data_IF_332837981375
#
_entry.id   IF_332837981375
#
_cell.length_a   1.000
_cell.length_b   1.000
_cell.length_c   1.000
_cell.angle_alpha   90.00
_cell.angle_beta   90.00
_cell.angle_gamma   90.00
#
_symmetry.space_group_name_H-M   'P 1'
#
loop_
_entity.id
_entity.type
_entity.pdbx_description
1 polymer ?
#
# COMPACT_ATOMS: atom_id res chain seq x y z
N UNK A 1 -55.89 -7.13 -11.03
CA UNK A 1 -54.40 -5.77 -10.91
C UNK A 1 -52.76 -6.44 -10.97
N UNK A 2 -52.61 -7.22 -11.59
CA UNK A 2 -50.90 -7.64 -11.29
C UNK A 2 -50.10 -6.15 -12.07
N UNK A 3 -49.56 -6.22 -10.85
CA UNK A 3 -48.33 -5.21 -10.83
C UNK A 3 -47.05 -6.07 -11.82
N UNK A 4 -46.89 -4.87 -13.14
CA UNK A 4 -45.55 -5.54 -14.17
C UNK A 4 -44.48 -5.04 -13.16
N UNK A 5 -43.79 -6.28 -12.78
CA UNK A 5 -42.69 -6.34 -12.63
C UNK A 5 -41.36 -6.20 -13.05
N UNK A 6 -41.55 -6.46 -13.90
CA UNK A 6 -40.90 -6.27 -15.48
C UNK A 6 -40.57 -4.66 -15.70
N UNK A 7 -41.59 -3.80 -15.62
CA UNK A 7 -41.27 -2.28 -14.87
C UNK A 7 -40.57 -1.74 -13.82
N UNK A 8 -40.68 -2.32 -13.09
CA UNK A 8 -40.14 -1.53 -11.59
C UNK A 8 -38.62 -2.23 -11.33
N UNK A 9 -38.59 -3.56 -12.16
CA UNK A 9 -36.79 -4.01 -12.69
C UNK A 9 -36.42 -2.86 -13.70
N UNK A 10 -37.02 -2.74 -14.83
CA UNK A 10 -36.31 -1.81 -15.17
C UNK A 10 -36.18 -0.57 -14.79
N UNK A 11 -36.77 -0.13 -14.39
CA UNK A 11 -36.55 1.44 -13.57
C UNK A 11 -36.01 1.17 -12.53
N UNK A 12 -35.61 0.31 -11.62
CA UNK A 12 -34.55 -0.08 -10.91
C UNK A 12 -32.94 0.16 -11.39
N UNK A 13 -32.95 -0.40 -12.53
CA UNK A 13 -31.77 -0.68 -13.45
C UNK A 13 -31.33 0.36 -14.18
N UNK A 14 -32.54 0.66 -14.22
CA UNK A 14 -32.16 2.56 -15.27
C UNK A 14 -31.35 3.50 -13.98
N UNK A 15 -32.06 3.36 -12.63
CA UNK A 15 -31.62 4.04 -11.66
C UNK A 15 -30.29 3.59 -10.59
N UNK A 16 -30.31 2.42 -10.95
CA UNK A 16 -28.71 1.87 -10.47
C UNK A 16 -27.76 1.42 -11.29
N UNK A 17 -27.94 1.25 -12.66
CA UNK A 17 -26.89 1.16 -13.25
C UNK A 17 -25.99 2.52 -13.28
N UNK A 18 -24.88 1.94 -12.18
CA UNK A 18 -23.56 3.16 -12.85
C UNK A 18 -22.16 2.05 -13.60
N UNK A 19 -22.44 2.87 -14.82
CA UNK A 19 -21.54 2.14 -15.39
C UNK A 19 -20.15 2.33 -15.47
N UNK A 20 -19.43 2.84 -14.76
CA UNK A 20 -18.20 3.12 -13.73
C UNK A 20 -17.82 1.87 -12.87
N UNK A 21 -19.03 0.68 -12.69
CA UNK A 21 -18.98 -0.40 -11.35
C UNK A 21 -18.60 -1.96 -11.91
N UNK A 22 -18.96 -1.75 -13.12
CA UNK A 22 -19.05 -2.78 -13.91
C UNK A 22 -17.96 -3.90 -13.91
N UNK A 23 -17.88 -5.02 -13.24
CA UNK A 23 -16.46 -5.99 -13.06
C UNK A 23 -15.95 -6.37 -14.64
N UNK A 24 -14.69 -5.76 -14.60
CA UNK A 24 -14.05 -5.82 -15.83
C UNK A 24 -13.87 -4.79 -16.62
N UNK A 25 -14.37 -3.56 -16.13
CA UNK A 25 -13.90 -2.78 -16.80
C UNK A 25 -12.50 -1.90 -16.66
N UNK A 26 -11.83 -1.58 -17.41
CA UNK A 26 -10.85 -0.85 -16.86
C UNK A 26 -10.89 0.35 -16.19
N UNK A 27 -10.42 0.53 -15.07
CA UNK A 27 -11.10 1.75 -14.24
C UNK A 27 -10.50 2.74 -15.40
N UNK A 28 -11.26 4.08 -14.64
CA UNK A 28 -11.01 5.61 -15.08
C UNK A 28 -9.07 5.59 -15.34
N UNK A 29 -8.82 6.06 -16.13
CA UNK A 29 -7.38 6.64 -16.93
C UNK A 29 -6.34 6.51 -15.36
N UNK A 30 -5.10 6.37 -15.28
CA UNK A 30 -4.54 6.68 -14.51
C UNK A 30 -4.58 7.65 -14.19
N UNK A 31 -4.12 8.54 -15.41
CA UNK A 31 -4.28 10.18 -14.98
C UNK A 31 -5.20 10.59 -14.20
N UNK A 32 -6.76 10.62 -14.42
CA UNK A 32 -8.15 11.05 -13.61
C UNK A 32 -7.95 9.95 -11.44
N UNK A 33 -7.44 8.84 -11.35
CA UNK A 33 -6.83 8.36 -9.81
C UNK A 33 -5.72 9.22 -9.76
N UNK A 34 -4.80 10.33 -10.29
CA UNK A 34 -4.08 11.13 -9.69
C UNK A 34 -4.53 12.27 -8.96
N UNK A 35 -5.67 12.58 -8.89
CA UNK A 35 -6.32 13.85 -8.15
C UNK A 35 -5.78 13.96 -6.89
N UNK A 36 -5.78 13.07 -5.75
CA UNK A 36 -5.14 13.56 -4.25
C UNK A 36 -4.40 12.23 -3.73
N UNK A 37 -3.20 12.77 -3.21
CA UNK A 37 -2.53 11.71 -2.20
C UNK A 37 -3.08 11.13 -0.78
N UNK A 38 -2.85 10.27 -0.73
CA UNK A 38 -3.55 10.00 0.63
C UNK A 38 -3.02 10.76 2.18
N UNK A 39 -3.47 10.96 2.56
CA UNK A 39 -2.90 11.97 3.87
C UNK A 39 -2.24 10.80 4.59
N UNK A 40 -0.85 11.63 4.94
CA UNK A 40 0.53 11.06 5.91
C UNK A 40 -0.60 10.28 6.95
N UNK A 41 -0.23 9.17 7.03
CA UNK A 41 -0.89 8.01 7.96
C UNK A 41 0.56 7.83 8.86
N UNK A 42 -0.19 7.66 10.53
CA UNK A 42 0.46 6.85 11.39
C UNK A 42 -0.39 5.76 11.71
N UNK A 43 0.31 4.85 12.47
CA UNK A 43 -0.35 3.30 13.23
C UNK A 43 1.03 2.55 14.01
N UNK A 44 0.29 1.41 14.07
CA UNK A 44 1.53 0.46 14.57
C UNK A 44 1.35 -0.87 13.51
N UNK A 45 2.71 -1.56 13.61
CA UNK A 45 2.77 -2.66 13.22
C UNK A 45 2.69 -3.46 14.27
N UNK A 46 3.14 -4.83 14.03
CA UNK A 46 2.85 -6.01 15.17
C UNK A 46 4.75 -6.67 14.76
N UNK A 47 5.78 -6.71 15.17
CA UNK A 47 6.83 -7.12 14.80
C UNK A 47 7.07 -8.73 15.44
N UNK A 48 7.55 -9.57 14.58
CA UNK A 48 7.63 -11.66 15.10
C UNK A 48 8.82 -11.74 14.39
N UNK A 49 9.55 -12.33 15.00
CA UNK A 49 10.69 -13.30 14.25
C UNK A 49 11.81 -11.91 13.95
N UNK A 50 11.73 -10.84 14.54
CA UNK A 50 12.09 -9.39 13.74
C UNK A 50 11.57 -9.14 12.58
N UNK A 51 10.68 -9.10 12.58
CA UNK A 51 9.94 -8.75 11.17
C UNK A 51 8.55 -8.13 11.61
N UNK A 52 8.41 -6.85 10.67
CA UNK A 52 7.03 -6.55 10.31
C UNK A 52 6.37 -7.05 9.15
N UNK A 53 5.36 -7.68 8.95
CA UNK A 53 5.12 -8.00 7.31
C UNK A 53 3.98 -6.95 7.08
N UNK A 54 3.83 -6.78 5.89
CA UNK A 54 3.23 -6.13 4.97
C UNK A 54 2.59 -7.03 3.88
N UNK A 55 1.54 -7.43 4.24
CA UNK A 55 0.92 -7.97 3.01
C UNK A 55 -0.82 -7.82 2.18
N UNK A 56 -0.79 -8.25 1.34
CA UNK A 56 -2.04 -8.63 0.55
C UNK A 56 -2.55 -9.22 1.41
N UNK A 57 -4.04 -8.94 2.26
CA UNK A 57 -5.05 -9.65 2.84
C UNK A 57 -5.68 -10.79 1.96
N UNK A 58 -5.45 -10.66 0.45
CA UNK A 58 -6.72 -11.27 0.11
C UNK A 58 -5.81 -12.31 -0.57
N UNK A 59 -4.37 -12.94 -0.33
CA UNK A 59 -3.64 -13.56 -0.70
C UNK A 59 -3.46 -14.97 0.40
N UNK A 60 -3.65 -15.52 0.54
CA UNK A 60 -3.09 -16.69 1.06
C UNK A 60 -1.65 -17.26 0.89
N UNK A 61 -0.97 -17.16 1.95
CA UNK A 61 -0.45 -16.75 2.91
C UNK A 61 1.12 -16.04 1.34
N UNK A 62 0.84 -14.89 1.01
CA UNK A 62 2.01 -14.64 0.55
C UNK A 62 3.69 -15.00 0.70
N UNK A 63 4.35 -15.55 -0.16
CA UNK A 63 6.07 -16.06 0.23
C UNK A 63 6.78 -14.91 0.79
N UNK A 64 6.76 -15.04 2.07
CA UNK A 64 7.88 -14.25 3.11
C UNK A 64 9.67 -14.44 1.99
N UNK A 65 9.90 -12.78 2.02
CA UNK A 65 11.04 -12.52 1.30
C UNK A 65 11.78 -13.01 1.99
N UNK A 66 12.79 -13.60 0.89
CA UNK A 66 14.34 -14.18 1.80
C UNK A 66 14.99 -12.53 2.20
N UNK A 67 15.12 -12.47 3.19
CA UNK A 67 15.87 -11.48 3.69
C UNK A 67 17.14 -11.27 3.08
N UNK A 68 17.77 -10.13 2.83
CA UNK A 68 19.27 -9.53 2.86
C UNK A 68 19.67 -8.87 3.58
N UNK A 69 21.04 -8.37 3.99
CA UNK A 69 21.66 -8.28 4.70
C UNK A 69 21.30 -6.40 4.93
N UNK A 70 19.85 -6.49 4.42
CA UNK A 70 18.97 -5.26 4.51
C UNK A 70 18.19 -4.80 5.70
N UNK A 71 17.54 -3.35 5.58
CA UNK A 71 16.54 -3.34 6.35
C UNK A 71 14.91 -3.73 5.57
N UNK A 72 14.62 -3.78 4.70
CA UNK A 72 13.54 -4.58 4.03
C UNK A 72 13.65 -5.32 2.63
N UNK A 73 12.96 -6.12 2.67
CA UNK A 73 13.06 -6.78 1.50
C UNK A 73 11.24 -7.23 0.63
N UNK A 74 11.06 -7.27 -0.24
CA UNK A 74 10.18 -7.47 -1.29
C UNK A 74 10.32 -8.80 -1.73
N UNK A 75 8.83 -9.27 -1.88
CA UNK A 75 8.13 -10.17 -3.37
C UNK A 75 6.84 -9.73 -3.85
N UNK A 76 6.29 -10.11 -4.70
CA UNK A 76 4.50 -10.15 -5.34
C UNK A 76 3.69 -10.02 -3.94
N UNK A 77 3.21 -8.97 -3.49
CA UNK A 77 2.11 -8.77 -2.47
C UNK A 77 2.59 -9.26 -1.02
N UNK A 78 3.61 -9.04 -0.88
CA UNK A 78 4.52 -8.75 0.67
C UNK A 78 5.57 -8.03 0.65
N UNK A 79 6.21 -6.91 1.64
CA UNK A 79 7.03 -6.07 2.08
C UNK A 79 6.88 -7.11 3.54
N UNK A 80 8.40 -7.05 3.78
CA UNK A 80 9.05 -7.35 4.62
C UNK A 80 9.89 -6.11 5.21
N UNK A 81 10.09 -5.71 6.49
CA UNK A 81 11.03 -4.93 7.29
C UNK A 81 11.72 -5.11 8.34
N UNK A 82 13.18 -5.26 8.65
CA UNK A 82 13.62 -5.97 9.60
C UNK A 82 13.48 -5.25 10.58
N UNK A 83 13.27 -5.49 11.96
CA UNK A 83 12.99 -4.82 13.36
C UNK A 83 13.98 -5.21 14.46
N UNK A 84 14.72 -4.26 14.88
CA UNK A 84 15.57 -4.54 16.33
C UNK A 84 14.35 -5.21 17.34
N UNK A 85 13.21 -4.81 17.72
CA UNK A 85 12.32 -5.20 18.94
C UNK A 85 11.68 -6.82 17.61
N UNK A 86 12.36 -8.21 18.49
CA UNK A 86 12.15 -9.81 18.41
C UNK A 86 10.62 -9.83 18.17
N UNK A 87 10.06 -9.09 18.98
CA UNK A 87 8.00 -9.57 18.65
C UNK A 87 7.45 -8.63 19.62
N UNK A 88 6.50 -7.86 18.95
CA UNK A 88 5.78 -6.94 19.56
C UNK A 88 5.33 -6.19 18.55
N UNK A 89 4.63 -4.62 19.71
CA UNK A 89 4.73 -3.08 18.53
C UNK A 89 5.35 -2.31 18.27
N UNK A 90 5.48 -2.28 17.18
CA UNK A 90 6.56 -0.72 16.30
C UNK A 90 5.31 0.12 15.81
N UNK A 91 5.76 1.38 15.69
CA UNK A 91 5.79 2.52 14.91
C UNK A 91 5.70 2.06 13.55
N UNK A 92 4.37 2.46 12.74
CA UNK A 92 5.02 2.89 11.27
C UNK A 92 4.10 4.36 11.00
N UNK A 93 4.88 5.01 10.42
CA UNK A 93 4.64 5.93 9.11
C UNK A 93 4.27 5.61 8.12
N UNK A 94 3.72 6.67 7.11
CA UNK A 94 3.26 5.86 5.88
C UNK A 94 3.15 7.82 4.91
N UNK A 95 3.92 8.04 3.83
CA UNK A 95 3.80 9.13 3.43
C UNK A 95 3.36 8.33 1.56
N UNK A 96 2.53 9.18 1.01
CA UNK A 96 2.97 9.18 -0.57
C UNK A 96 3.06 9.94 -1.21
N UNK A 97 3.95 10.15 -2.30
CA UNK A 97 4.55 10.76 -3.15
C UNK A 97 4.08 10.53 -4.82
N UNK A 98 4.04 11.34 -5.69
CA UNK A 98 4.02 11.12 -6.99
C UNK A 98 4.83 11.34 -7.97
N UNK A 99 5.77 12.08 -7.22
CA UNK A 99 7.47 12.36 -8.27
C UNK A 99 8.14 11.55 -7.59
N UNK A 100 9.74 11.04 -8.40
CA UNK A 100 11.01 11.07 -7.96
C UNK A 100 11.04 11.45 -6.42
N UNK A 101 12.00 10.64 -5.69
CA UNK A 101 12.43 11.37 -4.48
C UNK A 101 13.53 12.53 -4.36
N UNK A 102 12.93 13.53 -3.72
CA UNK A 102 13.48 14.42 -3.51
C UNK A 102 14.55 14.19 -2.61
N UNK A 103 15.77 14.29 -2.97
CA UNK A 103 16.62 13.91 -1.85
C UNK A 103 16.97 15.00 -0.73
N UNK A 104 16.07 14.97 0.22
CA UNK A 104 16.01 15.39 1.64
C UNK A 104 16.82 14.46 2.36
N UNK A 105 17.82 15.28 3.09
CA UNK A 105 18.55 15.17 3.79
C UNK A 105 18.03 13.89 4.93
N UNK A 106 17.32 12.96 4.92
CA UNK A 106 16.50 12.45 6.35
C UNK A 106 17.25 12.39 6.72
N UNK A 107 16.99 12.72 8.36
CA UNK A 107 17.32 12.62 9.82
C UNK A 107 17.30 11.24 10.11
N UNK A 108 17.39 10.15 9.19
CA UNK A 108 17.25 9.39 9.61
C UNK A 108 18.59 8.59 9.17
N UNK A 109 18.93 7.59 9.87
CA UNK A 109 20.57 6.80 10.29
C UNK A 109 20.57 5.91 8.96
N UNK A 110 19.38 4.97 8.41
CA UNK A 110 19.38 3.83 7.70
C UNK A 110 17.85 4.02 7.12
N UNK A 111 18.80 3.91 5.48
CA UNK A 111 17.56 4.04 4.46
C UNK A 111 17.55 2.89 3.41
N UNK A 112 16.35 2.01 2.85
CA UNK A 112 16.72 1.58 1.89
C UNK A 112 15.29 1.42 1.00
N UNK A 113 15.83 1.62 -0.55
CA UNK A 113 14.42 1.47 -1.34
C UNK A 113 14.65 -0.09 -1.99
N UNK A 114 12.92 -0.44 -2.30
CA UNK A 114 13.04 -1.12 -3.10
C UNK A 114 11.73 -1.24 -3.63
N UNK A 115 11.64 -1.78 -4.77
CA UNK A 115 9.98 -2.06 -5.71
C UNK A 115 9.55 -3.32 -5.10
N UNK A 116 8.04 -3.22 -5.31
CA UNK A 116 7.15 -3.91 -5.47
C UNK A 116 5.93 -4.29 -5.65
N UNK A 117 4.99 -4.94 -6.29
CA UNK A 117 4.39 -5.44 -6.74
C UNK A 117 2.95 -5.93 -5.99
N UNK A 118 2.32 -5.40 -6.55
CA UNK A 118 0.94 -5.72 -5.74
C UNK A 118 -0.38 -5.96 -6.92
N UNK A 119 -1.14 -7.51 -6.81
CA UNK A 119 -1.92 -7.73 -7.40
C UNK A 119 -3.26 -7.26 -7.20
N UNK A 120 -3.88 -7.21 -6.23
CA UNK A 120 -5.20 -6.74 -5.95
C UNK A 120 -4.82 -5.13 -5.26
N UNK A 121 -3.94 -4.19 -5.22
CA UNK A 121 -4.07 -3.12 -4.89
C UNK A 121 -4.10 -2.94 -3.30
N UNK A 122 -4.14 -3.70 -2.62
CA UNK A 122 -4.25 -3.84 -1.23
C UNK A 122 -2.79 -3.98 -0.95
N UNK A 123 -2.25 -3.53 0.14
CA UNK A 123 -1.28 -3.94 1.11
C UNK A 123 -1.12 -3.81 2.83
N UNK A 124 -1.54 -4.30 3.54
CA UNK A 124 -1.68 -3.82 5.13
C UNK A 124 -0.45 -4.70 5.72
N UNK A 125 0.14 -3.79 7.28
CA UNK A 125 0.80 -4.76 8.08
C UNK A 125 -0.36 -5.52 8.51
N UNK A 126 0.76 -6.70 8.89
CA UNK A 126 -0.25 -7.82 9.27
C UNK A 126 -0.24 -7.73 11.14
N UNK A 127 -1.27 -7.80 11.63
CA UNK A 127 -2.09 -7.42 13.28
C UNK A 127 -2.08 -6.18 13.12
N UNK A 128 -2.08 -5.26 12.20
CA UNK A 128 -2.46 -3.70 12.61
C UNK A 128 -3.86 -4.00 12.60
N UNK A 129 -4.61 -3.18 13.46
CA UNK A 129 -6.24 -3.20 13.20
C UNK A 129 -6.54 -2.05 12.07
N UNK A 130 -6.53 -1.12 11.69
CA UNK A 130 -6.81 -0.64 10.56
C UNK A 130 -5.90 0.25 9.77
N UNK A 131 -6.59 0.53 8.23
CA UNK A 131 -6.34 1.66 7.40
C UNK A 131 -5.23 2.06 6.94
N UNK A 132 -4.00 1.04 7.20
CA UNK A 132 -2.66 1.47 6.21
C UNK A 132 -3.41 0.94 5.27
N UNK A 133 -3.39 1.46 3.47
CA UNK A 133 -3.20 0.73 2.38
C UNK A 133 -1.60 1.40 1.66
N UNK A 134 -0.81 0.55 1.56
CA UNK A 134 1.01 1.08 0.73
C UNK A 134 0.00 1.62 -0.86
N UNK A 135 -0.91 0.68 -1.34
CA UNK A 135 -0.95 0.97 -2.71
C UNK A 135 -2.37 1.84 -2.80
N UNK A 136 -2.27 2.99 -2.70
CA UNK A 136 -3.28 4.14 -3.23
C UNK A 136 -3.99 3.96 -4.47
N UNK A 137 -3.17 3.67 -5.53
CA UNK A 137 -3.86 3.68 -7.07
C UNK A 137 -3.91 1.99 -7.39
N UNK A 138 -3.99 1.24 -6.60
CA UNK A 138 -4.63 -0.34 -6.92
C UNK A 138 -3.60 -1.12 -7.44
N UNK A 139 -4.04 -2.16 -8.09
CA UNK A 139 -2.60 -3.34 -8.26
C UNK A 139 -1.39 -2.53 -9.01
N UNK A 140 -0.22 -2.87 -9.22
CA UNK A 140 0.60 -2.39 -9.69
C UNK A 140 2.08 -2.90 -9.09
N UNK A 141 2.98 -1.50 -9.70
CA UNK A 141 4.22 -1.41 -9.42
C UNK A 141 4.38 -0.32 -8.44
N UNK A 142 4.94 -0.23 -7.67
CA UNK A 142 5.27 0.38 -6.17
C UNK A 142 7.39 0.58 -6.20
N UNK A 143 7.61 1.93 -5.62
CA UNK A 143 9.07 1.85 -4.85
C UNK A 143 8.17 2.52 -3.96
N UNK A 144 9.10 1.57 -3.07
CA UNK A 144 9.11 2.01 -1.63
C UNK A 144 10.52 2.13 -0.64
N UNK A 145 10.76 3.52 -0.03
CA UNK A 145 11.90 3.83 0.61
C UNK A 145 11.46 4.10 2.00
N UNK A 146 11.84 2.95 3.21
CA UNK A 146 11.80 2.52 4.10
C UNK A 146 12.95 3.41 5.19
N UNK A 147 12.73 4.55 5.36
CA UNK A 147 13.26 4.71 6.76
C UNK A 147 13.66 3.96 8.31
N UNK A 148 14.54 3.97 8.57
CA UNK A 148 14.86 2.98 9.63
C UNK A 148 15.71 3.77 10.78
N UNK A 149 14.83 3.58 12.22
CA UNK A 149 16.30 3.97 13.09
C UNK A 149 15.87 5.33 13.64
N UNK A 150 15.03 6.06 13.69
CA UNK A 150 14.37 7.26 14.52
C UNK A 150 13.93 6.47 15.73
N UNK A 151 14.27 6.67 16.82
CA UNK A 151 13.93 6.72 18.28
C UNK A 151 12.74 8.29 17.94
N UNK A 152 11.68 8.26 18.25
CA UNK A 152 10.87 9.49 18.23
C UNK A 152 11.24 9.82 19.68
N UNK A 153 10.57 11.11 20.26
CA UNK A 153 11.09 10.81 21.78
C UNK A 153 10.32 10.09 22.52
N UNK A 154 9.74 8.81 21.81
CA UNK A 154 8.92 7.94 23.01
C UNK A 154 10.57 7.20 22.97
N UNK A 155 10.53 5.82 23.39
CA UNK A 155 11.50 4.73 23.57
C UNK A 155 11.07 3.63 22.42
N UNK A 156 10.14 4.28 21.69
CA UNK A 156 9.40 3.00 21.24
C UNK A 156 10.00 2.90 19.23
N UNK A 157 10.39 1.91 19.19
CA UNK A 157 10.95 1.96 17.99
C UNK A 157 10.32 1.67 16.77
N UNK A 158 10.28 2.62 15.75
CA UNK A 158 9.44 3.26 14.52
C UNK A 158 9.83 2.92 13.20
N UNK A 159 10.02 3.05 12.44
CA UNK A 159 9.94 3.12 10.71
C UNK A 159 8.95 4.18 9.81
N UNK A 160 9.65 4.64 8.88
CA UNK A 160 8.87 6.06 7.80
C UNK A 160 8.93 4.89 6.52
N UNK A 161 7.70 5.15 5.72
CA UNK A 161 7.46 4.12 4.41
C UNK A 161 6.98 5.50 3.86
N UNK A 162 8.02 5.56 2.84
CA UNK A 162 7.84 6.73 1.48
C UNK A 162 7.37 5.59 0.18
N UNK A 163 6.45 5.90 -0.07
CA UNK A 163 5.50 4.86 -1.66
C UNK A 163 5.23 5.86 -2.71
N UNK A 164 5.35 5.63 -3.67
CA UNK A 164 5.48 6.02 -5.00
C UNK A 164 4.64 4.52 -6.25
N UNK A 165 4.12 5.07 -6.63
CA UNK A 165 3.63 4.29 -7.81
C UNK A 165 5.00 4.53 -8.79
N UNK A 166 4.77 3.54 -9.44
CA UNK A 166 5.89 3.34 -10.59
C UNK A 166 4.58 3.05 -12.20
N UNK A 167 4.66 4.32 -12.72
CA UNK A 167 4.25 4.06 -14.46
C UNK A 167 5.08 3.02 -14.91
N UNK A 168 4.52 2.36 -15.36
CA UNK A 168 5.02 1.23 -16.44
C UNK A 168 4.12 1.85 -17.93
N UNK A 169 4.92 1.55 -19.10
CA UNK A 169 4.73 1.49 -20.43
C UNK A 169 4.92 3.00 -20.86
N UNK A 170 4.18 3.80 -22.09
CA UNK A 170 4.55 4.57 -23.45
C UNK A 170 4.30 6.11 -22.45
N UNK A 171 3.98 6.02 -21.22
CA UNK A 171 3.83 7.06 -20.40
C UNK A 171 4.76 7.24 -18.99
N UNK A 172 6.04 6.59 -19.72
CA UNK A 172 7.01 6.42 -19.01
C UNK A 172 7.91 7.34 -19.65
N UNK A 173 7.91 7.70 -21.19
CA UNK A 173 8.85 8.69 -21.90
C UNK A 173 8.33 10.06 -22.29
N UNK A 174 7.40 10.68 -21.09
CA UNK A 174 6.94 12.29 -21.39
C UNK A 174 8.03 12.96 -20.23
#
# INVERSE_FOLDING_TARGET
MTSDKSREIQEWALRNIDPAREPGRPGPPLDERMAELPPAWHGVGFARDHLVRITNPFQEPASTPAMPPGLAAAVPDCVVIRTLRATGPVNLWADWQQDPWQLRRSAWPESEELEFVTTTGIMRPLGAEFELNLTFQGAGRYALRVYGRQRPRTDQEGYFLHIRPITLGAAALG
#
